data_IF_960878750018
#
_entry.id   IF_960878750018
#
_cell.length_a   1.000
_cell.length_b   1.000
_cell.length_c   1.000
_cell.angle_alpha   90.00
_cell.angle_beta   90.00
_cell.angle_gamma   90.00
#
_symmetry.space_group_name_H-M   'P 1'
#
loop_
_entity.id
_entity.type
_entity.pdbx_description
1 polymer ?
#
# COMPACT_ATOMS: atom_id res chain seq x y z
N UNK A 1 -5.74 -42.75 11.28
CA UNK A 1 -5.10 -42.81 10.46
C UNK A 1 -4.56 -41.28 9.20
N UNK A 2 -3.88 -40.67 10.18
CA UNK A 2 -3.54 -39.14 9.84
C UNK A 2 -2.10 -38.95 9.33
N UNK A 3 -1.84 -39.11 8.24
CA UNK A 3 -0.26 -38.48 7.50
C UNK A 3 -0.31 -37.29 7.34
N UNK A 4 0.38 -36.84 8.25
CA UNK A 4 1.37 -35.55 8.06
C UNK A 4 2.61 -35.68 6.90
N UNK A 5 2.49 -34.78 5.79
CA UNK A 5 3.63 -34.21 5.02
C UNK A 5 4.09 -33.16 5.42
N UNK A 6 5.23 -33.66 6.11
CA UNK A 6 6.46 -32.36 6.06
C UNK A 6 6.79 -31.87 4.52
N UNK A 7 6.89 -30.29 4.14
CA UNK A 7 8.50 -30.07 4.60
C UNK A 7 8.52 -28.32 4.46
N UNK A 8 8.73 -28.12 5.29
CA UNK A 8 9.36 -26.57 5.87
C UNK A 8 11.08 -26.76 5.03
N UNK A 9 12.08 -25.74 4.91
CA UNK A 9 12.93 -25.40 4.06
C UNK A 9 12.96 -25.23 2.61
N UNK A 10 13.09 -24.07 1.79
CA UNK A 10 13.88 -23.18 1.11
C UNK A 10 13.67 -21.63 0.94
N UNK A 11 14.45 -21.23 2.08
CA UNK A 11 14.79 -19.95 1.83
C UNK A 11 16.12 -20.06 1.32
N UNK A 12 16.78 -20.00 -0.02
CA UNK A 12 18.29 -19.41 -0.15
C UNK A 12 17.93 -18.78 -1.64
N UNK A 13 18.67 -17.93 -1.74
CA UNK A 13 19.32 -17.45 -2.73
C UNK A 13 18.57 -17.01 -4.36
N UNK A 14 17.63 -16.33 -4.61
CA UNK A 14 18.25 -15.24 -5.49
C UNK A 14 18.50 -15.54 -7.03
N UNK A 15 17.96 -14.58 -7.81
CA UNK A 15 17.95 -13.83 -8.89
C UNK A 15 17.25 -13.62 -10.09
N UNK A 16 16.70 -12.74 -10.14
CA UNK A 16 15.89 -12.30 -11.79
C UNK A 16 14.69 -13.14 -12.54
N UNK A 17 13.90 -11.80 -12.76
CA UNK A 17 13.15 -12.72 -13.97
C UNK A 17 11.80 -13.42 -13.94
N UNK A 18 11.56 -14.01 -12.82
CA UNK A 18 10.62 -14.94 -13.24
C UNK A 18 8.55 -14.64 -12.96
N UNK A 19 8.85 -13.68 -11.84
CA UNK A 19 7.33 -13.05 -11.29
C UNK A 19 6.47 -13.04 -12.78
N UNK A 20 7.24 -11.99 -13.78
CA UNK A 20 6.39 -11.75 -14.89
C UNK A 20 6.51 -12.64 -15.54
N UNK A 21 7.12 -13.41 -16.50
CA UNK A 21 6.73 -15.19 -16.80
C UNK A 21 5.80 -16.10 -16.34
N UNK A 22 5.59 -15.88 -15.47
CA UNK A 22 4.43 -16.65 -14.57
C UNK A 22 3.25 -16.52 -14.92
N UNK A 23 3.09 -14.69 -14.88
CA UNK A 23 1.83 -13.81 -15.30
C UNK A 23 1.86 -14.39 -16.75
N UNK A 24 2.96 -13.73 -17.78
CA UNK A 24 2.48 -14.22 -19.04
C UNK A 24 2.43 -15.04 -19.92
N UNK A 25 3.42 -16.64 -19.13
CA UNK A 25 2.96 -18.13 -19.47
C UNK A 25 1.51 -18.29 -20.01
N UNK A 26 0.98 -17.71 -19.03
CA UNK A 26 -0.85 -18.49 -18.80
C UNK A 26 -1.77 -18.21 -19.55
N UNK A 27 -1.25 -16.98 -20.61
CA UNK A 27 -2.31 -16.09 -21.56
C UNK A 27 -2.67 -16.77 -22.74
N UNK A 28 -1.41 -17.18 -23.90
CA UNK A 28 -1.77 -18.07 -24.76
C UNK A 28 -2.48 -17.58 -26.05
N UNK A 29 -3.12 -16.14 -25.73
CA UNK A 29 -4.27 -15.36 -26.50
C UNK A 29 -3.74 -14.29 -26.35
N UNK A 30 -3.32 -13.75 -27.74
CA UNK A 30 -3.34 -12.52 -28.30
C UNK A 30 -4.94 -11.74 -28.01
N UNK A 31 -4.96 -10.43 -26.62
CA UNK A 31 -6.21 -10.05 -26.38
C UNK A 31 -7.08 -10.77 -25.32
N UNK A 32 -6.87 -11.18 -24.33
CA UNK A 32 -7.53 -11.08 -23.58
C UNK A 32 -7.92 -9.71 -22.91
N UNK A 33 -9.16 -8.65 -22.59
CA UNK A 33 -8.83 -7.55 -21.95
C UNK A 33 -8.91 -8.11 -20.51
N UNK A 34 -8.28 -7.34 -20.01
CA UNK A 34 -8.04 -7.34 -18.57
C UNK A 34 -9.44 -6.66 -18.08
N UNK A 35 -10.07 -7.27 -17.43
CA UNK A 35 -11.43 -7.23 -16.78
C UNK A 35 -11.32 -6.51 -15.34
N UNK A 36 -10.10 -6.28 -15.03
CA UNK A 36 -9.91 -6.10 -13.66
C UNK A 36 -10.25 -4.63 -13.54
N UNK A 37 -10.95 -3.97 -12.17
CA UNK A 37 -10.67 -2.82 -11.88
C UNK A 37 -9.23 -2.36 -11.62
N UNK A 38 -9.17 -0.84 -12.09
CA UNK A 38 -8.69 0.22 -12.65
C UNK A 38 -8.26 0.56 -11.42
N UNK A 39 -6.43 0.81 -10.99
CA UNK A 39 -6.01 1.25 -9.78
C UNK A 39 -4.92 2.07 -10.20
N UNK A 40 -4.86 3.04 -9.59
CA UNK A 40 -3.45 4.05 -10.03
C UNK A 40 -2.43 3.71 -8.29
N UNK A 41 -1.44 3.27 -8.33
CA UNK A 41 -0.68 3.31 -7.59
C UNK A 41 0.31 4.34 -7.24
N UNK A 42 0.85 5.44 -6.93
CA UNK A 42 1.97 6.22 -6.97
C UNK A 42 2.65 6.01 -5.79
N UNK A 43 4.00 5.79 -5.95
CA UNK A 43 4.81 5.44 -4.84
C UNK A 43 6.15 6.65 -5.08
N UNK A 44 6.34 6.84 -3.62
CA UNK A 44 7.55 7.89 -3.39
C UNK A 44 8.46 7.24 -2.35
N UNK A 45 9.43 7.21 -2.21
CA UNK A 45 10.82 6.82 -1.33
C UNK A 45 11.12 8.14 -0.98
N UNK A 46 10.97 8.44 0.56
CA UNK A 46 11.14 9.29 1.52
C UNK A 46 12.76 8.79 2.21
N UNK A 47 13.71 10.07 2.07
CA UNK A 47 15.07 9.41 2.63
C UNK A 47 15.50 10.35 3.61
N UNK A 48 15.64 10.29 5.00
CA UNK A 48 16.19 10.74 6.20
C UNK A 48 17.49 11.25 6.36
N UNK A 49 18.37 10.21 6.24
CA UNK A 49 19.83 10.13 5.89
C UNK A 49 20.46 11.04 4.76
N UNK A 50 21.17 11.73 5.19
CA UNK A 50 22.53 12.51 3.95
C UNK A 50 22.35 13.48 4.37
N UNK A 51 23.22 14.63 3.42
CA UNK A 51 23.45 16.16 3.57
C UNK A 51 21.55 17.34 3.41
N UNK A 52 21.60 17.65 4.66
CA UNK A 52 20.27 19.02 4.59
C UNK A 52 19.99 18.22 5.88
N UNK A 53 20.04 19.20 6.95
CA UNK A 53 19.49 19.21 8.47
C UNK A 53 17.54 19.34 8.74
N UNK A 54 16.98 19.40 7.61
CA UNK A 54 15.18 19.45 7.68
C UNK A 54 14.71 18.26 7.07
N UNK A 55 14.98 17.44 6.98
CA UNK A 55 14.12 15.92 6.94
C UNK A 55 13.16 15.49 7.49
N UNK A 56 13.69 15.03 9.44
CA UNK A 56 12.45 15.07 9.86
C UNK A 56 11.16 15.99 9.97
N UNK A 57 11.48 17.58 9.78
CA UNK A 57 10.76 18.90 9.22
C UNK A 57 9.55 18.03 8.32
N UNK A 58 10.22 18.05 6.96
CA UNK A 58 9.91 16.62 5.71
C UNK A 58 8.71 15.79 6.44
N UNK A 59 8.65 15.26 7.35
CA UNK A 59 7.91 14.18 7.26
C UNK A 59 6.65 14.50 8.24
N UNK A 60 6.84 15.47 9.50
CA UNK A 60 5.98 16.46 10.26
C UNK A 60 5.36 17.02 9.26
N UNK A 61 5.43 17.70 8.46
CA UNK A 61 4.90 18.87 7.54
C UNK A 61 4.15 17.79 6.16
N UNK A 62 4.65 17.10 5.86
CA UNK A 62 3.52 15.80 5.46
C UNK A 62 2.70 14.95 5.87
N UNK A 63 2.60 14.78 6.97
CA UNK A 63 1.33 14.16 8.07
C UNK A 63 0.40 15.36 8.17
N UNK A 64 1.14 16.29 8.72
CA UNK A 64 0.33 17.72 8.95
C UNK A 64 -0.66 18.03 7.89
N UNK A 65 -0.05 18.03 6.80
CA UNK A 65 -0.51 18.30 5.02
C UNK A 65 -1.94 17.06 4.93
N UNK A 66 -1.48 15.99 5.28
CA UNK A 66 -2.48 14.88 5.03
C UNK A 66 -3.77 15.38 5.91
N UNK A 67 -3.59 15.36 7.11
CA UNK A 67 -4.40 15.65 8.35
C UNK A 67 -5.08 16.91 7.99
N UNK A 68 -5.13 17.91 6.54
CA UNK A 68 -5.68 19.03 6.67
C UNK A 68 -6.79 18.99 6.53
N UNK A 69 -7.83 20.01 7.22
CA UNK A 69 -9.33 20.48 7.39
C UNK A 69 -9.83 20.57 5.64
N UNK A 70 -11.02 19.80 5.26
CA UNK A 70 -10.81 19.83 3.36
C UNK A 70 -11.19 18.78 3.36
N UNK A 71 -9.95 17.83 3.40
CA UNK A 71 -9.32 16.29 2.87
C UNK A 71 -10.66 15.23 3.51
N UNK A 72 -11.04 15.45 4.29
CA UNK A 72 -12.06 14.38 4.60
C UNK A 72 -13.12 14.71 4.38
N UNK A 73 -14.12 13.05 4.00
CA UNK A 73 -15.17 13.11 3.86
C UNK A 73 -16.60 14.65 4.46
N UNK A 74 -17.12 14.83 3.34
CA UNK A 74 -17.98 16.09 3.17
C UNK A 74 -17.20 17.67 3.60
N UNK A 75 -15.82 17.04 3.64
CA UNK A 75 -14.75 18.40 4.07
C UNK A 75 -14.52 18.26 5.42
N UNK A 76 -14.57 17.42 6.00
CA UNK A 76 -14.02 16.97 7.10
C UNK A 76 -12.56 16.77 7.27
N UNK A 77 -12.28 17.04 9.00
CA UNK A 77 -10.48 16.48 8.91
C UNK A 77 -10.46 14.98 8.88
N UNK A 78 -9.43 14.34 7.58
CA UNK A 78 -9.33 12.89 7.51
C UNK A 78 -8.39 12.21 8.86
N UNK A 79 -9.61 11.53 9.17
CA UNK A 79 -8.48 10.23 10.09
C UNK A 79 -7.54 9.08 10.02
N UNK A 80 -6.18 9.71 10.37
CA UNK A 80 -5.22 8.28 10.39
C UNK A 80 -5.83 7.31 10.73
N UNK A 81 -5.50 6.12 10.24
CA UNK A 81 -5.58 4.70 10.53
C UNK A 81 -4.65 3.80 10.30
N UNK A 82 -4.71 2.75 10.90
CA UNK A 82 -3.67 1.41 10.79
C UNK A 82 -4.44 0.29 10.52
N UNK A 83 -3.89 -0.87 10.54
CA UNK A 83 -4.31 -2.49 10.52
C UNK A 83 -5.71 -2.78 11.61
N UNK A 84 -5.07 -1.84 12.81
CA UNK A 84 -6.21 -2.26 14.03
C UNK A 84 -7.53 -0.94 14.18
N UNK A 85 -6.42 0.20 14.26
CA UNK A 85 -6.86 1.61 14.97
C UNK A 85 -7.53 2.53 13.84
N UNK A 86 -8.89 2.84 13.82
CA UNK A 86 -9.79 4.19 12.81
C UNK A 86 -9.29 5.59 13.44
N UNK A 87 -8.92 5.51 14.67
CA UNK A 87 -8.03 7.12 15.38
C UNK A 87 -6.72 7.14 15.94
N UNK A 88 -5.89 7.22 15.00
CA UNK A 88 -4.72 7.41 15.24
C UNK A 88 -4.80 9.11 15.60
N UNK A 89 -4.04 9.11 16.55
CA UNK A 89 -3.10 10.13 17.47
C UNK A 89 -2.26 11.26 16.80
N UNK A 90 -2.59 12.38 16.90
CA UNK A 90 -1.49 13.07 15.84
C UNK A 90 0.12 12.58 16.52
N UNK A 91 0.51 13.00 17.69
CA UNK A 91 1.60 12.74 18.41
C UNK A 91 1.86 11.15 17.70
N UNK A 92 1.29 9.84 17.72
CA UNK A 92 1.90 8.97 17.23
C UNK A 92 1.98 8.42 15.94
N UNK A 93 0.91 9.26 15.10
CA UNK A 93 1.03 8.50 13.86
C UNK A 93 2.57 8.84 13.29
N UNK A 94 3.63 8.88 13.31
CA UNK A 94 4.77 8.71 12.78
C UNK A 94 6.02 8.79 14.06
N UNK A 95 5.64 8.72 15.14
CA UNK A 95 6.91 8.57 16.15
C UNK A 95 8.14 7.71 15.73
N UNK A 96 9.23 8.33 16.12
CA UNK A 96 10.36 7.60 15.60
C UNK A 96 10.63 6.65 14.22
N UNK A 97 10.02 7.78 13.32
CA UNK A 97 10.35 7.35 11.85
C UNK A 97 11.49 8.21 11.71
N UNK A 98 11.47 9.23 12.11
CA UNK A 98 12.43 10.70 11.90
C UNK A 98 13.94 9.90 11.98
N UNK A 99 14.16 9.10 12.79
CA UNK A 99 15.71 8.34 13.05
C UNK A 99 15.46 7.12 11.50
N UNK A 100 14.14 7.10 11.15
CA UNK A 100 15.02 5.75 10.16
C UNK A 100 15.92 5.87 9.43
N UNK A 101 16.13 5.27 8.39
CA UNK A 101 16.50 5.67 6.65
C UNK A 101 15.76 6.30 5.82
N UNK A 102 14.58 6.24 5.93
CA UNK A 102 13.79 6.12 4.75
C UNK A 102 12.37 5.69 5.42
N UNK A 103 11.15 6.22 4.93
CA UNK A 103 9.80 5.68 4.52
C UNK A 103 9.30 5.75 3.70
N UNK A 104 7.82 4.65 2.88
CA UNK A 104 7.63 4.84 1.13
C UNK A 104 6.55 5.58 2.07
N UNK A 105 5.74 6.48 0.80
CA UNK A 105 4.61 7.15 0.46
C UNK A 105 3.98 6.66 -0.16
N UNK A 106 2.45 6.20 -0.11
CA UNK A 106 1.90 5.58 -1.89
C UNK A 106 1.06 6.55 -1.64
N UNK A 107 0.27 6.73 -2.64
CA UNK A 107 -1.39 6.99 -3.20
C UNK A 107 -2.09 5.87 -3.77
N UNK A 108 -3.28 5.10 -3.02
CA UNK A 108 -3.93 4.11 -3.97
C UNK A 108 -5.12 5.05 -4.25
N UNK A 109 -5.59 4.98 -5.32
CA UNK A 109 -6.44 5.33 -6.08
C UNK A 109 -7.28 4.95 -6.76
N UNK A 110 -8.59 3.93 -6.87
CA UNK A 110 -9.18 2.93 -7.54
C UNK A 110 -10.14 3.70 -8.43
N UNK A 111 -10.18 3.62 -9.37
CA UNK A 111 -11.18 4.27 -10.57
C UNK A 111 -12.50 4.57 -10.12
N UNK A 112 -12.74 3.71 -9.38
CA UNK A 112 -14.72 3.88 -8.99
C UNK A 112 -14.39 4.21 -7.85
N UNK A 113 -13.19 4.45 -7.33
CA UNK A 113 -13.02 5.14 -5.15
C UNK A 113 -14.44 5.10 -4.96
N UNK A 114 -15.20 5.83 -5.78
CA UNK A 114 -16.86 6.32 -5.09
C UNK A 114 -18.13 5.31 -4.51
N UNK A 115 -17.39 4.11 -5.58
CA UNK A 115 -18.34 2.98 -5.01
C UNK A 115 -18.03 1.83 -4.21
N UNK A 116 -16.31 2.35 -3.68
CA UNK A 116 -16.36 1.37 -2.48
C UNK A 116 -16.61 2.54 -0.96
N UNK A 117 -17.93 2.05 -0.53
CA UNK A 117 -18.46 2.43 0.85
C UNK A 117 -17.62 2.93 2.12
N UNK A 118 -16.26 1.45 2.39
CA UNK A 118 -15.36 1.59 3.25
C UNK A 118 -14.11 1.51 2.82
N UNK A 119 -13.30 2.80 1.93
CA UNK A 119 -12.23 2.98 1.62
C UNK A 119 -11.22 2.56 2.80
N UNK A 120 -11.59 2.86 3.81
CA UNK A 120 -10.42 2.14 5.25
C UNK A 120 -10.18 0.96 5.04
N UNK A 121 -11.58 0.45 5.38
CA UNK A 121 -11.14 -1.24 4.47
C UNK A 121 -10.67 -2.07 3.65
N UNK A 122 -11.35 -1.33 2.79
CA UNK A 122 -10.43 -1.64 1.32
C UNK A 122 -8.88 -1.52 1.47
N UNK A 123 -8.12 -0.18 2.04
CA UNK A 123 -7.05 -0.01 1.91
C UNK A 123 -5.68 -1.14 3.17
N UNK A 124 -6.50 -1.44 4.22
CA UNK A 124 -6.30 -2.57 4.82
C UNK A 124 -6.37 -3.97 4.63
N UNK A 125 -7.17 -4.32 3.74
CA UNK A 125 -7.03 -5.93 2.48
C UNK A 125 -5.66 -5.36 1.57
N UNK A 126 -5.54 -4.43 1.01
CA UNK A 126 -4.94 -4.32 0.15
C UNK A 126 -2.92 -4.29 0.56
N UNK A 127 -2.82 -3.63 2.49
CA UNK A 127 -1.99 -3.81 2.85
C UNK A 127 -1.36 -4.94 3.52
N UNK A 128 -2.83 -5.32 3.89
CA UNK A 128 -2.60 -7.33 4.22
C UNK A 128 -2.08 -7.71 3.24
N UNK A 129 -2.58 -7.91 1.81
CA UNK A 129 -1.93 -8.80 0.98
C UNK A 129 0.08 -8.31 0.54
N UNK A 130 -0.06 -6.91 0.83
CA UNK A 130 0.99 -6.38 0.74
C UNK A 130 1.96 -7.10 1.50
N UNK A 131 1.41 -7.03 3.24
CA UNK A 131 2.31 -7.19 4.40
C UNK A 131 2.99 -8.91 3.89
N UNK A 132 1.70 -9.53 3.41
CA UNK A 132 1.93 -11.08 3.46
C UNK A 132 3.33 -11.31 2.23
N UNK A 133 2.76 -10.51 0.85
CA UNK A 133 3.94 -10.93 -0.61
C UNK A 133 5.38 -10.23 0.24
N UNK A 134 5.55 -9.37 1.28
CA UNK A 134 6.47 -8.89 1.44
C UNK A 134 7.24 -9.83 2.48
N UNK A 135 6.41 -10.81 3.14
CA UNK A 135 7.40 -11.70 4.14
C UNK A 135 6.75 -11.16 5.60
N UNK A 136 6.48 -9.48 5.76
CA UNK A 136 6.64 -8.57 6.73
C UNK A 136 5.08 -8.71 7.40
N UNK A 137 5.03 -9.69 8.26
CA UNK A 137 3.30 -9.86 9.06
C UNK A 137 3.44 -8.43 9.83
N UNK A 138 4.64 -8.17 10.29
CA UNK A 138 4.51 -6.80 11.67
C UNK A 138 4.67 -5.33 10.92
N UNK A 139 4.41 -5.64 9.13
CA UNK A 139 4.42 -4.04 8.65
C UNK A 139 3.52 -2.95 9.22
N UNK A 140 4.70 -2.03 9.77
CA UNK A 140 4.07 -0.75 10.32
C UNK A 140 3.63 0.09 9.00
N UNK A 141 2.20 0.62 9.33
CA UNK A 141 1.50 1.85 8.07
C UNK A 141 0.85 2.33 8.72
N UNK A 142 0.53 3.38 8.16
CA UNK A 142 -0.42 4.50 8.21
C UNK A 142 -1.22 4.95 7.53
N UNK A 143 -2.21 4.99 7.02
CA UNK A 143 -3.14 5.39 6.31
C UNK A 143 -4.29 6.54 6.41
N UNK A 144 -4.49 7.46 5.56
CA UNK A 144 -5.94 8.56 5.59
C UNK A 144 -6.25 8.39 4.42
N UNK A 145 -7.67 8.58 4.53
CA UNK A 145 -8.51 8.50 3.12
C UNK A 145 -8.87 10.12 2.45
N UNK A 146 -8.54 10.42 1.70
CA UNK A 146 -9.39 11.81 0.68
C UNK A 146 -9.97 11.79 0.24
N UNK A 147 -10.81 12.75 0.04
CA UNK A 147 -12.40 13.19 -0.48
C UNK A 147 -12.51 14.66 -1.01
N UNK A 148 -11.39 14.87 -1.53
CA UNK A 148 -11.43 16.22 -1.75
C UNK A 148 -11.44 16.33 -2.89
N UNK A 149 -11.32 15.38 -3.82
CA UNK A 149 -10.87 15.14 -5.42
C UNK A 149 -11.88 14.69 -6.14
N UNK A 150 -12.30 14.51 -6.96
CA UNK A 150 -13.23 13.79 -7.60
C UNK A 150 -12.98 11.98 -7.68
N UNK A 151 -12.10 11.53 -7.45
CA UNK A 151 -11.87 10.32 -7.08
C UNK A 151 -11.31 10.00 -5.51
N UNK A 152 -12.29 9.25 -4.49
CA UNK A 152 -11.47 9.05 -3.21
C UNK A 152 -10.46 8.39 -3.16
N UNK A 153 -9.68 8.51 -2.36
CA UNK A 153 -8.44 7.88 -2.40
C UNK A 153 -7.52 8.20 -1.24
N UNK A 154 -6.61 6.94 -0.99
CA UNK A 154 -5.69 6.71 0.10
C UNK A 154 -4.16 6.96 0.54
N UNK A 155 -3.82 7.85 1.12
CA UNK A 155 -2.19 8.24 1.17
C UNK A 155 -2.16 7.39 2.45
N UNK A 156 -1.01 6.49 1.89
CA UNK A 156 -0.57 5.59 2.68
C UNK A 156 1.23 5.88 3.22
N UNK A 157 1.40 5.86 3.91
CA UNK A 157 2.77 5.99 4.65
C UNK A 157 3.16 4.37 5.05
N UNK A 158 4.16 3.90 4.68
CA UNK A 158 5.02 2.10 5.52
C UNK A 158 6.25 2.91 5.89
N UNK A 159 6.34 2.36 6.90
CA UNK A 159 7.77 2.40 8.11
C UNK A 159 8.39 2.07 7.16
N UNK A 160 10.04 2.50 6.72
CA UNK A 160 10.93 2.02 5.98
C UNK A 160 12.20 0.98 7.10
N UNK A 161 11.03 0.73 8.02
CA UNK A 161 11.63 -0.45 9.33
C UNK A 161 10.81 -1.93 9.10
N UNK A 162 12.02 -2.93 9.04
CA UNK A 162 11.21 -4.31 9.17
C UNK A 162 10.49 -4.35 11.35
N UNK A 163 10.30 -5.64 11.17
CA UNK A 163 9.76 -6.11 12.67
C UNK A 163 11.06 -6.07 13.97
N UNK A 164 12.04 -6.87 12.87
CA UNK A 164 13.68 -7.16 13.33
C UNK A 164 14.50 -5.87 13.29
N UNK A 165 13.88 -4.20 13.53
CA UNK A 165 14.74 -3.36 13.34
C UNK A 165 15.62 -3.23 11.90
N UNK A 166 15.56 -4.13 11.18
CA UNK A 166 16.52 -3.73 9.72
C UNK A 166 15.70 -3.08 8.71
N UNK A 167 16.40 -2.77 7.90
CA UNK A 167 15.88 -1.54 6.83
C UNK A 167 14.82 -2.35 5.90
N UNK A 168 14.26 -1.64 5.85
CA UNK A 168 12.63 -2.39 4.93
C UNK A 168 13.58 -2.04 3.57
N UNK A 169 13.05 -2.87 2.53
CA UNK A 169 13.84 -2.65 1.18
C UNK A 169 12.57 -3.82 0.24
N UNK A 170 11.86 -3.11 -0.08
CA UNK A 170 10.61 -3.37 -0.93
C UNK A 170 11.20 -3.26 -2.83
N UNK A 171 11.52 -4.33 -3.29
CA UNK A 171 11.89 -4.77 -4.60
C UNK A 171 11.06 -3.93 -5.69
N UNK A 172 12.04 -2.98 -6.70
CA UNK A 172 11.81 -2.50 -7.80
C UNK A 172 10.55 -3.09 -8.31
N UNK A 173 10.22 -4.06 -8.94
CA UNK A 173 9.10 -4.50 -9.84
C UNK A 173 7.75 -4.29 -8.82
N UNK A 174 8.27 -5.27 -7.57
CA UNK A 174 7.03 -4.71 -6.30
C UNK A 174 6.74 -3.83 -6.46
N UNK A 175 7.51 -2.56 -6.49
CA UNK A 175 6.60 -1.05 -5.96
C UNK A 175 6.02 -1.03 -7.55
N UNK A 176 6.83 -1.20 -8.86
CA UNK A 176 6.28 -1.23 -10.10
C UNK A 176 5.20 -1.65 -10.37
N UNK A 177 4.84 -3.03 -10.01
CA UNK A 177 3.61 -4.04 -10.26
C UNK A 177 2.43 -4.71 -9.52
N UNK A 178 3.91 -4.97 -8.12
CA UNK A 178 3.11 -5.67 -7.18
C UNK A 178 2.43 -5.20 -6.61
N UNK A 179 2.52 -4.14 -5.84
CA UNK A 179 1.29 -3.37 -5.59
C UNK A 179 0.04 -3.00 -6.09
N UNK A 180 0.25 -2.03 -6.98
CA UNK A 180 -0.84 -2.37 -7.70
C UNK A 180 -1.78 -3.49 -8.52
N UNK A 181 -1.07 -4.60 -8.78
CA UNK A 181 -1.92 -5.82 -8.43
C UNK A 181 -2.86 -6.09 -7.51
N UNK A 182 -2.35 -5.97 -5.96
CA UNK A 182 -3.03 -6.34 -5.08
C UNK A 182 -4.24 -5.02 -4.63
N UNK A 183 -4.01 -3.88 -4.81
CA UNK A 183 -5.11 -3.05 -5.45
C UNK A 183 -5.95 -3.24 -5.97
N UNK A 184 -5.34 -3.63 -7.16
CA UNK A 184 -6.32 -4.07 -8.43
C UNK A 184 -7.52 -5.65 -7.97
N UNK A 185 -7.04 -6.45 -7.10
CA UNK A 185 -7.37 -7.88 -6.97
C UNK A 185 -8.81 -7.49 -6.09
N UNK A 186 -8.22 -6.92 -5.03
CA UNK A 186 -8.81 -5.94 -3.93
C UNK A 186 -10.04 -5.59 -4.05
N UNK A 187 -10.08 -4.10 -5.23
CA UNK A 187 -11.05 -3.48 -5.63
C UNK A 187 -12.05 -4.55 -6.55
N UNK A 188 -11.47 -5.78 -7.45
CA UNK A 188 -12.02 -6.29 -8.30
C UNK A 188 -12.80 -7.49 -7.48
N UNK A 189 -12.52 -7.77 -6.25
CA UNK A 189 -13.27 -8.38 -5.17
C UNK A 189 -14.71 -7.83 -4.62
N UNK A 190 -14.31 -6.46 -4.31
CA UNK A 190 -15.50 -5.71 -3.58
C UNK A 190 -16.27 -4.64 -5.08
N UNK A 191 -15.93 -4.49 -5.97
CA UNK A 191 -16.58 -3.89 -7.03
C UNK A 191 -17.01 -4.97 -8.38
N UNK A 192 -16.87 -6.36 -8.11
CA UNK A 192 -16.45 -7.03 -9.19
C UNK A 192 -15.77 -6.98 -10.52
N UNK A 193 -16.11 -7.25 -12.04
CA UNK A 193 -15.85 -7.12 -13.15
C UNK A 193 -15.49 -5.34 -13.27
N UNK A 194 -14.58 -5.08 -14.21
CA UNK A 194 -14.90 -3.53 -14.85
C UNK A 194 -15.92 -3.54 -16.26
N UNK A 195 -16.92 -3.42 -15.81
CA UNK A 195 -17.94 -2.98 -16.63
C UNK A 195 -17.87 -1.64 -17.16
N UNK A 196 -18.34 -1.86 -18.25
CA UNK A 196 -18.21 -0.22 -18.60
C UNK A 196 -19.72 0.50 -17.63
N UNK A 197 -19.15 1.44 -17.58
CA UNK A 197 -20.34 2.40 -17.00
C UNK A 197 -21.55 2.72 -18.23
N UNK A 198 -23.12 2.61 -17.79
CA UNK A 198 -24.27 2.78 -18.61
C UNK A 198 -24.24 4.13 -18.64
#
# INVERSE_FOLDING_TARGET
>A
MMRRLASSRMFALGDRSGVLRSAQSRSGRSFRLDVRQRVIVKALISRHRGKGAERGVALSKHVAYLGRAGAGLEGSRPEFFDRASDDIHAAERVRGWEDDRHHFRFIISPEHGDRIVDLKAYVREVLARVSADLGEPDLVWRATCHYDTDQPHAHVLVRGKRGDGRDLVIPRDYIAYGFRARAQEAAQELLGDLSRPD
#
